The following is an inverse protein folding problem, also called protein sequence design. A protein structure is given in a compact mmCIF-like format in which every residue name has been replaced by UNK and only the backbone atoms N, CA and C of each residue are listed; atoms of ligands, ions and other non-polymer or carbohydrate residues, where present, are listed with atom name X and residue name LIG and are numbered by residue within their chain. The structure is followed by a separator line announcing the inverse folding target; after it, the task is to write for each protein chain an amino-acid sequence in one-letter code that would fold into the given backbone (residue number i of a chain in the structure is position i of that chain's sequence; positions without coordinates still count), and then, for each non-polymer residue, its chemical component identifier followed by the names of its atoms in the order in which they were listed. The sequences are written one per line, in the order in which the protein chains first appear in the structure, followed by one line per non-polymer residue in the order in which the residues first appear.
data_IF_679622828290
#
_entry.id   IF_679622828290
#
_cell.length_a   1.000
_cell.length_b   1.000
_cell.length_c   1.000
_cell.angle_alpha   90.00
_cell.angle_beta   90.00
_cell.angle_gamma   90.00
#
_symmetry.space_group_name_H-M   'P 1'
#
loop_
_entity.id
_entity.type
_entity.pdbx_description
1 polymer ?
#
# COMPACT_ATOMS: atom_id res chain seq x y z
N UNK A 1 3.15 24.80 4.13
CA UNK A 1 3.30 23.98 5.36
C UNK A 1 3.51 22.73 5.16
N UNK A 2 4.29 21.69 6.02
CA UNK A 2 4.55 20.06 6.16
C UNK A 2 2.91 19.57 6.14
N UNK A 3 3.24 18.20 5.81
CA UNK A 3 2.17 17.77 5.66
C UNK A 3 1.96 17.58 7.11
N UNK A 4 2.21 17.00 8.50
CA UNK A 4 1.49 16.91 9.74
C UNK A 4 0.84 18.41 9.66
N UNK A 5 1.46 19.31 9.72
CA UNK A 5 0.58 20.93 10.07
C UNK A 5 -0.57 20.94 9.15
N UNK A 6 -0.64 20.28 8.00
CA UNK A 6 -1.92 20.67 7.13
C UNK A 6 -3.53 20.60 7.35
N UNK A 7 -4.20 20.84 8.03
CA UNK A 7 -5.34 20.99 8.28
C UNK A 7 -6.26 20.20 7.16
N UNK A 8 -7.23 19.25 7.85
CA UNK A 8 -7.46 18.23 7.04
C UNK A 8 -8.66 18.77 6.27
N UNK A 9 -9.15 19.97 6.29
CA UNK A 9 -10.09 20.60 5.41
C UNK A 9 -9.09 20.99 4.05
N UNK A 10 -7.80 20.89 3.91
CA UNK A 10 -7.06 21.20 3.01
C UNK A 10 -6.74 20.07 2.19
N UNK A 11 -7.12 19.14 2.88
CA UNK A 11 -6.75 17.51 1.52
C UNK A 11 -7.89 17.36 0.57
N UNK A 12 -7.42 16.97 -0.56
CA UNK A 12 -8.64 16.43 -1.49
C UNK A 12 -9.83 15.68 -0.95
N UNK A 13 -10.95 15.61 -1.37
CA UNK A 13 -11.84 14.41 -1.34
C UNK A 13 -11.46 13.24 -1.40
N UNK A 14 -11.18 11.98 -0.65
CA UNK A 14 -10.35 10.88 -0.93
C UNK A 14 -8.99 11.01 -0.60
N UNK A 15 -8.37 11.49 -0.13
CA UNK A 15 -6.81 11.43 0.21
C UNK A 15 -6.60 11.40 1.58
N UNK A 16 -7.39 11.88 2.33
CA UNK A 16 -7.18 11.54 3.50
C UNK A 16 -7.00 10.51 4.41
N UNK A 17 -7.93 9.32 4.38
CA UNK A 17 -8.25 8.33 4.47
C UNK A 17 -7.54 7.26 3.84
N UNK A 18 -6.84 5.67 4.86
CA UNK A 18 -6.18 5.25 3.63
C UNK A 18 -6.65 3.87 3.68
N UNK A 19 -6.21 2.83 2.58
CA UNK A 19 -6.72 1.57 2.97
C UNK A 19 -6.28 1.37 4.56
N UNK A 20 -7.38 -0.21 5.19
CA UNK A 20 -8.50 -0.23 4.22
C UNK A 20 -9.96 0.42 4.14
N UNK A 21 -9.61 1.72 4.82
CA UNK A 21 -10.52 2.86 4.97
C UNK A 21 -11.79 1.68 6.09
N UNK A 22 -11.28 1.55 7.07
CA UNK A 22 -12.07 0.88 8.25
C UNK A 22 -12.17 1.50 9.43
N UNK A 23 -12.82 2.01 9.92
CA UNK A 23 -12.83 2.81 11.28
C UNK A 23 -12.26 2.60 12.30
N UNK A 24 -12.09 1.07 13.01
CA UNK A 24 -11.50 0.08 13.69
C UNK A 24 -9.78 0.99 13.33
N UNK A 25 -9.23 0.91 12.30
CA UNK A 25 -7.41 1.33 12.23
C UNK A 25 -7.98 2.43 12.33
N UNK A 26 -8.59 3.82 11.63
CA UNK A 26 -8.31 5.21 11.58
C UNK A 26 -7.25 5.48 10.61
N UNK A 27 -6.64 4.47 10.15
CA UNK A 27 -5.44 5.10 9.11
C UNK A 27 -5.55 6.23 8.36
N UNK A 28 -5.04 7.23 7.93
CA UNK A 28 -4.55 8.46 7.46
C UNK A 28 -3.46 8.77 6.72
N UNK A 29 -3.34 9.73 5.93
CA UNK A 29 -1.69 10.03 5.32
C UNK A 29 -0.88 10.74 6.52
N UNK A 30 -1.39 11.04 7.60
CA UNK A 30 -0.40 11.54 8.76
C UNK A 30 0.37 10.43 9.49
N UNK A 31 -0.97 9.55 10.25
CA UNK A 31 -0.98 8.51 10.66
C UNK A 31 -1.19 6.93 10.48
N UNK A 32 -0.19 6.43 9.55
CA UNK A 32 -0.19 5.16 9.20
C UNK A 32 0.10 4.08 9.91
N UNK A 33 -0.64 3.20 9.61
CA UNK A 33 0.22 1.70 10.73
C UNK A 33 -0.14 1.89 12.12
N UNK A 34 0.02 0.72 12.55
CA UNK A 34 1.39 -0.16 12.76
C UNK A 34 0.80 -0.91 11.35
N UNK A 35 1.60 -1.33 10.60
CA UNK A 35 1.50 -2.58 9.08
C UNK A 35 2.45 -3.36 9.10
N UNK A 36 2.25 -4.43 9.37
CA UNK A 36 3.16 -5.97 9.11
C UNK A 36 3.29 -6.13 8.04
N UNK A 37 4.40 -6.52 7.35
CA UNK A 37 4.95 -6.80 5.94
C UNK A 37 5.44 -8.24 6.10
N UNK A 38 4.35 -9.30 5.53
CA UNK A 38 4.84 -10.98 5.22
C UNK A 38 5.68 -10.92 4.67
N UNK A 39 6.54 -12.02 4.64
CA UNK A 39 7.78 -12.78 4.26
C UNK A 39 7.07 -14.51 3.45
N UNK A 40 6.92 -14.47 2.33
CA UNK A 40 7.00 -15.59 2.05
C UNK A 40 7.25 -17.37 3.26
N UNK A 41 5.99 -17.98 3.45
CA UNK A 41 6.10 -18.78 4.57
C UNK A 41 5.79 -18.26 6.14
N UNK A 42 5.61 -16.68 6.10
CA UNK A 42 5.41 -15.86 7.55
C UNK A 42 3.27 -16.49 7.32
N UNK A 43 3.45 -16.83 8.87
CA UNK A 43 1.46 -16.97 9.29
C UNK A 43 1.56 -16.20 10.08
N UNK A 44 -0.02 -16.00 9.99
CA UNK A 44 -0.83 -14.56 10.77
C UNK A 44 -1.91 -15.07 11.49
N UNK A 45 -2.44 -15.11 12.19
CA UNK A 45 -3.60 -15.18 13.00
C UNK A 45 -5.05 -14.33 12.21
N UNK A 46 -5.69 -14.93 11.81
CA UNK A 46 -6.89 -13.84 11.05
C UNK A 46 -7.79 -13.48 12.30
N UNK A 47 -7.49 -12.83 13.29
CA UNK A 47 -8.49 -11.93 14.03
C UNK A 47 -9.13 -10.85 12.88
N UNK A 48 -9.86 -9.78 13.68
CA UNK A 48 -10.80 -8.72 12.87
C UNK A 48 -9.69 -8.27 11.97
N UNK A 49 -8.96 -7.39 12.60
CA UNK A 49 -7.74 -6.48 11.88
C UNK A 49 -7.05 -6.83 10.91
N UNK A 50 -6.40 -8.11 11.30
CA UNK A 50 -5.64 -8.78 10.05
C UNK A 50 -6.67 -9.37 8.94
N UNK A 51 -7.73 -9.64 9.22
CA UNK A 51 -8.98 -9.95 7.96
C UNK A 51 -8.96 -9.23 7.41
N UNK A 52 -9.53 -8.07 7.96
CA UNK A 52 -8.99 -6.75 6.91
C UNK A 52 -7.85 -5.87 6.20
N UNK A 53 -7.40 -5.90 6.79
CA UNK A 53 -5.61 -5.36 6.23
C UNK A 53 -5.62 -6.34 5.09
N UNK A 54 -5.23 -7.98 5.22
CA UNK A 54 -4.91 -9.00 4.40
C UNK A 54 -5.56 -9.50 3.38
N UNK A 55 -6.90 -9.60 3.53
CA UNK A 55 -7.96 -10.03 2.88
C UNK A 55 -7.38 -9.89 1.16
N UNK A 56 -7.57 -9.04 0.53
CA UNK A 56 -7.10 -8.13 -0.62
C UNK A 56 -6.09 -9.51 -1.05
N UNK A 57 -5.15 -9.28 -0.57
CA UNK A 57 -3.59 -10.32 -1.12
C UNK A 57 -4.11 -11.78 -0.72
N UNK A 58 -4.23 -11.75 0.33
CA UNK A 58 -5.44 -13.44 0.51
C UNK A 58 -6.25 -14.26 -0.49
N UNK A 59 -7.34 -13.01 -1.17
CA UNK A 59 -7.79 -13.25 -2.33
C UNK A 59 -7.01 -13.29 -3.78
N UNK A 60 -6.24 -12.61 -3.76
CA UNK A 60 -5.02 -12.52 -4.54
C UNK A 60 -4.57 -13.90 -4.83
N UNK A 61 -3.76 -14.52 -4.20
CA UNK A 61 -3.30 -15.79 -3.81
C UNK A 61 -4.01 -16.93 -4.04
N UNK A 62 -5.25 -16.73 -3.61
CA UNK A 62 -6.48 -18.04 -3.90
C UNK A 62 -6.93 -17.97 -4.80
N UNK A 63 -7.03 -16.69 -5.53
CA UNK A 63 -7.96 -16.33 -6.83
C UNK A 63 -8.97 -16.62 -7.08
N UNK A 64 -9.53 -16.25 -5.65
CA UNK A 64 -11.20 -16.21 -5.73
C UNK A 64 -11.58 -15.12 -4.43
N UNK A 65 -12.83 -14.64 -4.31
CA UNK A 65 -13.39 -13.78 -3.24
C UNK A 65 -13.35 -14.70 -1.81
N UNK A 66 -13.03 -14.04 -0.77
CA UNK A 66 -13.81 -14.16 0.34
C UNK A 66 -14.75 -13.51 1.27
N UNK A 67 -15.38 -14.17 1.46
CA UNK A 67 -16.58 -13.42 2.58
C UNK A 67 -16.38 -13.16 4.25
N UNK A 68 -16.62 -12.00 4.35
CA UNK A 68 -16.48 -11.49 5.80
C UNK A 68 -17.82 -11.37 6.66
N UNK A 69 -17.64 -11.91 7.25
CA UNK A 69 -19.28 -11.96 8.16
C UNK A 69 -18.85 -12.24 10.12
N UNK A 70 -19.11 -11.56 10.53
CA UNK A 70 -19.27 -11.68 11.89
C UNK A 70 -17.83 -11.41 12.47
N UNK A 71 -17.19 -10.06 11.84
CA UNK A 71 -15.83 -10.13 12.42
C UNK A 71 -15.07 -11.25 11.58
N UNK A 72 -14.79 -12.33 10.83
CA UNK A 72 -14.39 -13.58 10.50
C UNK A 72 -14.19 -13.62 9.00
N UNK A 73 -13.39 -14.06 8.63
CA UNK A 73 -13.26 -13.99 7.25
C UNK A 73 -13.07 -15.54 6.70
N UNK A 74 -14.01 -16.12 6.03
CA UNK A 74 -14.35 -17.43 5.38
C UNK A 74 -14.31 -17.61 4.06
N UNK A 75 -13.56 -18.99 4.19
CA UNK A 75 -12.89 -19.99 3.03
C UNK A 75 -14.20 -20.73 2.23
N UNK A 76 -15.52 -20.57 1.66
CA UNK A 76 -16.19 -21.54 1.17
C UNK A 76 -16.93 -21.66 2.31
N UNK A 77 -17.46 -20.36 2.99
CA UNK A 77 -18.31 -20.68 4.15
C UNK A 77 -17.81 -21.13 5.51
N UNK A 78 -16.67 -21.71 5.66
CA UNK A 78 -15.44 -22.08 6.77
C UNK A 78 -14.81 -20.92 7.38
N UNK A 79 -14.89 -20.95 8.89
CA UNK A 79 -14.02 -19.60 9.16
C UNK A 79 -12.65 -19.82 8.82
N UNK A 80 -11.89 -18.76 8.35
CA UNK A 80 -9.79 -19.00 8.12
C UNK A 80 -9.25 -18.11 9.19
N UNK A 81 -8.90 -18.94 10.42
CA UNK A 81 -7.91 -18.34 11.48
C UNK A 81 -7.43 -18.07 11.43
N UNK A 82 -6.30 -18.57 10.54
CA UNK A 82 -5.03 -18.21 10.10
C UNK A 82 -5.22 -18.99 8.75
N UNK A 83 -3.67 -17.83 8.24
CA UNK A 83 -3.21 -18.12 6.69
C UNK A 83 -1.58 -18.18 6.45
N UNK A 84 -0.69 -18.89 6.12
CA UNK A 84 0.24 -19.04 6.03
C UNK A 84 0.80 -18.21 3.89
N UNK A 85 1.50 -16.94 4.13
CA UNK A 85 1.77 -16.85 3.06
C UNK A 85 2.54 -17.56 1.99
N UNK A 86 1.95 -17.26 0.71
CA UNK A 86 3.26 -17.94 -0.27
C UNK A 86 4.01 -16.86 -1.29
N UNK A 87 3.88 -15.64 -1.22
CA UNK A 87 4.88 -14.65 -1.47
C UNK A 87 5.67 -13.91 -0.37
N UNK A 88 6.31 -12.93 -1.04
CA UNK A 88 7.16 -12.11 0.03
C UNK A 88 6.22 -10.86 -0.49
N UNK A 89 5.79 -9.96 0.81
CA UNK A 89 5.36 -9.08 0.08
C UNK A 89 6.12 -7.29 0.05
N UNK A 90 5.76 -6.30 -0.86
CA UNK A 90 6.37 -5.35 -0.30
C UNK A 90 5.44 -3.97 -0.07
N UNK A 91 5.76 -3.17 0.59
CA UNK A 91 5.23 -1.50 0.88
C UNK A 91 5.85 -0.42 -0.19
N UNK A 92 4.98 0.11 -1.14
CA UNK A 92 5.81 0.90 -1.79
C UNK A 92 4.74 2.47 -1.44
N UNK A 93 6.09 3.28 -1.01
CA UNK A 93 5.45 4.91 -0.44
C UNK A 93 6.21 5.13 -1.82
N UNK A 94 5.29 6.88 -2.27
CA UNK A 94 5.96 7.57 -3.40
C UNK A 94 5.53 9.52 -2.32
N UNK A 95 7.43 9.56 -3.12
CA UNK A 95 7.60 11.02 -2.38
C UNK A 95 6.55 11.99 -2.09
N UNK A 96 5.61 11.99 -3.17
CA UNK A 96 4.69 12.98 -3.48
C UNK A 96 3.47 12.58 -2.51
N UNK A 97 3.41 12.58 -1.20
CA UNK A 97 2.71 11.82 -0.33
C UNK A 97 1.16 12.40 -0.95
N UNK A 98 0.74 13.42 -0.93
CA UNK A 98 -1.07 13.79 -1.46
C UNK A 98 -1.30 13.74 -2.69
N UNK A 99 -0.30 12.86 -3.39
CA UNK A 99 -0.31 12.49 -4.82
C UNK A 99 -0.27 11.34 -5.68
N UNK A 100 0.43 10.58 -4.29
CA UNK A 100 0.91 8.93 -4.86
C UNK A 100 -0.12 8.11 -4.34
N UNK A 101 -0.84 7.23 -5.09
CA UNK A 101 -1.68 5.95 -5.22
C UNK A 101 -0.86 5.36 -4.87
N UNK A 102 -0.47 4.72 -3.61
CA UNK A 102 0.78 4.15 -3.35
C UNK A 102 0.14 2.85 -2.34
N UNK A 103 1.04 1.94 -1.32
CA UNK A 103 0.71 1.26 -0.71
C UNK A 103 -0.51 1.53 0.78
N UNK A 104 -0.26 2.52 0.55
CA UNK A 104 -1.23 3.58 1.68
C UNK A 104 -2.48 3.22 1.01
N UNK A 105 -2.96 3.41 -0.20
CA UNK A 105 -3.81 3.09 -0.47
C UNK A 105 -4.89 2.05 -1.08
N UNK A 106 -3.91 1.03 -1.82
CA UNK A 106 -4.36 -0.38 -2.24
C UNK A 106 -3.87 -1.52 -1.61
N UNK A 107 -3.03 -1.27 -0.72
CA UNK A 107 -2.41 -2.19 0.61
C UNK A 107 -0.79 -2.64 -0.36
N UNK A 108 -0.70 -4.15 0.03
CA UNK A 108 0.33 -4.47 -0.12
C UNK A 108 0.72 -5.02 -1.65
N UNK A 109 2.14 -4.74 -2.22
CA UNK A 109 2.35 -6.10 -3.12
C UNK A 109 3.15 -7.17 -3.28
N UNK A 110 2.60 -8.47 -3.65
CA UNK A 110 3.48 -9.55 -4.05
C UNK A 110 4.71 -9.23 -4.75
N UNK A 111 5.60 -10.11 -4.36
CA UNK A 111 7.10 -10.23 -5.22
C UNK A 111 6.67 -10.34 -6.80
N UNK A 112 6.10 -11.09 -6.90
CA UNK A 112 5.87 -11.43 -8.33
C UNK A 112 4.94 -10.39 -9.50
N UNK A 113 4.63 -9.06 -9.38
CA UNK A 113 3.84 -8.32 -9.35
C UNK A 113 5.22 -7.26 -9.80
N UNK A 114 6.27 -7.49 -9.26
CA UNK A 114 7.55 -6.62 -9.67
C UNK A 114 8.38 -6.90 -10.31
N UNK A 115 8.70 -6.29 -11.71
CA UNK A 115 8.57 -6.73 -13.27
C UNK A 115 10.17 -6.08 -13.10
N UNK A 116 10.87 -5.10 -12.43
CA UNK A 116 11.80 -4.11 -12.22
C UNK A 116 12.52 -3.21 -11.65
N UNK A 117 13.92 -2.88 -11.95
CA UNK A 117 14.04 -2.07 -11.07
C UNK A 117 14.60 -0.44 -11.64
N UNK A 118 14.06 0.92 -11.22
CA UNK A 118 14.08 1.76 -12.10
C UNK A 118 15.61 2.00 -12.46
N UNK A 119 16.31 2.04 -13.65
CA UNK A 119 17.68 2.14 -14.22
C UNK A 119 17.71 3.36 -15.06
N UNK A 120 16.81 4.00 -15.51
CA UNK A 120 17.15 5.41 -16.30
C UNK A 120 16.29 6.74 -16.26
N UNK A 121 17.06 7.90 -15.91
CA UNK A 121 16.68 9.07 -15.79
C UNK A 121 16.17 9.58 -16.83
N UNK A 122 14.80 9.47 -17.47
CA UNK A 122 14.63 9.81 -19.06
C UNK A 122 14.52 11.31 -19.09
N UNK A 123 13.56 12.15 -18.23
CA UNK A 123 13.26 13.36 -18.42
C UNK A 123 13.21 14.03 -16.92
N UNK A 124 14.08 14.95 -16.19
CA UNK A 124 14.15 15.77 -15.02
C UNK A 124 14.03 17.64 -16.18
N UNK A 125 13.59 18.13 -14.73
CA UNK A 125 13.02 19.72 -15.21
C UNK A 125 12.68 19.82 -13.61
N UNK A 126 13.39 21.27 -13.37
CA UNK A 126 13.05 22.31 -12.83
C UNK A 126 12.13 23.08 -12.18
N UNK A 127 11.60 22.66 -11.38
CA UNK A 127 9.84 23.50 -11.04
C UNK A 127 9.84 24.52 -10.67
N UNK A 128 10.90 25.28 -10.75
CA UNK A 128 11.02 26.74 -10.21
C UNK A 128 11.53 27.74 -12.00
N UNK A 129 12.15 26.64 -12.77
CA UNK A 129 13.00 27.64 -13.73
C UNK A 129 12.12 27.37 -15.37
N UNK A 130 11.28 25.47 -14.61
CA UNK A 130 11.08 24.97 -16.15
C UNK A 130 12.01 24.57 -16.89
N UNK A 131 13.08 24.43 -16.76
CA UNK A 131 14.72 24.41 -17.81
C UNK A 131 14.57 22.90 -17.21
N UNK A 132 14.93 22.20 -18.19
CA UNK A 132 15.55 20.49 -18.53
C UNK A 132 16.96 20.71 -17.24
N UNK A 133 16.48 19.79 -16.56
CA UNK A 133 18.13 19.70 -16.25
C UNK A 133 19.26 18.52 -17.00
N UNK A 134 19.79 18.77 -18.02
CA UNK A 134 20.37 18.56 -18.61
C UNK A 134 21.45 17.25 -18.42
N UNK A 135 22.14 17.51 -17.25
CA UNK A 135 22.93 16.61 -16.31
C UNK A 135 22.23 15.18 -15.65
N UNK A 136 20.94 15.52 -15.63
CA UNK A 136 20.10 14.18 -15.25
C UNK A 136 19.34 13.52 -16.12
N UNK A 137 19.87 14.20 -17.44
CA UNK A 137 19.47 13.35 -18.67
C UNK A 137 20.05 11.94 -19.20
N UNK A 138 18.89 10.83 -19.20
CA UNK A 138 19.82 9.97 -19.58
C UNK A 138 20.94 9.19 -18.41
N UNK A 139 20.88 9.79 -17.21
CA UNK A 139 21.36 8.96 -15.92
C UNK A 139 20.87 7.71 -15.59
N UNK A 140 22.36 6.78 -15.69
CA UNK A 140 21.52 5.49 -14.98
C UNK A 140 21.56 6.08 -13.53
N UNK A 141 20.57 4.80 -12.73
CA UNK A 141 20.56 4.66 -11.31
C UNK A 141 21.03 3.94 -11.47
N UNK A 142 22.20 3.77 -10.76
CA UNK A 142 22.76 2.32 -9.79
C UNK A 142 22.25 2.40 -8.57
#
# INVERSE_FOLDING_TARGET
LALSDKPIELFPKGVYHTFPSDALLNWNIKNFGPLYIPRKRDRIILDRTNALIYKKIIEWEKGYPLSFENDTLRDNGKPLLNYMFSHSYYFMGGDKVENSQDSRYWGLLPDDLIVGKAWLIWKSVDPHTNNFKWKRFMKSID
#
